data_IF_990514965776
#
_entry.id   IF_990514965776
#
_cell.length_a   1.000
_cell.length_b   1.000
_cell.length_c   1.000
_cell.angle_alpha   90.00
_cell.angle_beta   90.00
_cell.angle_gamma   90.00
#
_symmetry.space_group_name_H-M   'P 1'
#
loop_
_entity.id
_entity.type
_entity.pdbx_description
1 polymer ?
#
# COMPACT_ATOMS: atom_id res chain seq x y z
N UNK A 1 -49.27 69.14 57.42
CA UNK A 1 -49.10 67.60 57.21
C UNK A 1 -48.90 67.59 55.44
N UNK A 2 -47.82 67.00 54.95
CA UNK A 2 -47.74 66.23 53.96
C UNK A 2 -48.14 67.29 52.81
N UNK A 3 -46.73 67.89 52.70
CA UNK A 3 -45.88 68.35 50.63
C UNK A 3 -46.81 67.47 49.26
N UNK A 4 -47.07 68.51 48.38
CA UNK A 4 -46.41 68.51 47.26
C UNK A 4 -46.84 66.89 46.36
N UNK A 5 -46.52 66.95 44.71
CA UNK A 5 -46.68 67.76 43.71
C UNK A 5 -47.74 66.37 42.36
N UNK A 6 -48.48 67.26 41.50
CA UNK A 6 -48.74 67.07 40.22
C UNK A 6 -47.19 66.42 39.80
N UNK A 7 -47.14 65.68 38.78
CA UNK A 7 -46.55 65.38 37.54
C UNK A 7 -46.82 64.31 36.38
N UNK A 8 -46.81 65.09 35.56
CA UNK A 8 -46.99 64.35 34.34
C UNK A 8 -46.29 63.58 33.90
N UNK A 9 -46.82 62.41 33.07
CA UNK A 9 -45.55 61.61 32.21
C UNK A 9 -46.00 61.13 30.84
N UNK A 10 -45.20 61.49 30.09
CA UNK A 10 -45.13 61.72 28.64
C UNK A 10 -45.50 60.36 28.54
N UNK A 11 -46.42 59.55 27.10
CA UNK A 11 -46.29 58.31 26.30
C UNK A 11 -45.55 58.43 25.35
N UNK A 12 -44.17 57.59 26.40
CA UNK A 12 -43.23 56.74 25.19
C UNK A 12 -43.59 55.58 24.37
N UNK A 13 -43.39 56.04 22.98
CA UNK A 13 -43.07 54.86 22.11
C UNK A 13 -42.48 54.16 22.04
N UNK A 14 -42.49 52.54 22.41
CA UNK A 14 -41.37 51.61 22.19
C UNK A 14 -41.55 51.16 21.19
N UNK A 15 -40.36 51.35 20.75
CA UNK A 15 -39.83 51.11 19.42
C UNK A 15 -39.15 49.48 19.73
N UNK A 16 -39.64 48.73 19.42
CA UNK A 16 -38.78 47.18 19.41
C UNK A 16 -37.65 47.40 18.30
N UNK A 17 -36.44 47.35 18.97
CA UNK A 17 -35.55 46.69 17.81
C UNK A 17 -35.40 45.50 18.21
N UNK A 18 -36.58 45.08 17.14
CA UNK A 18 -35.89 43.50 16.94
C UNK A 18 -34.89 43.10 15.99
N UNK A 19 -34.24 42.92 17.16
CA UNK A 19 -32.62 42.12 16.43
C UNK A 19 -33.11 41.18 15.85
N UNK A 20 -33.28 41.02 14.83
CA UNK A 20 -32.92 39.56 13.71
C UNK A 20 -31.57 39.02 14.23
N UNK A 21 -31.57 38.17 15.06
CA UNK A 21 -30.62 36.79 14.90
C UNK A 21 -30.61 36.39 13.86
N UNK A 22 -29.92 36.96 12.76
CA UNK A 22 -29.63 35.79 11.38
C UNK A 22 -28.74 34.72 11.90
N UNK A 23 -29.50 33.66 12.61
CA UNK A 23 -28.53 32.71 12.73
C UNK A 23 -27.91 32.03 11.35
N UNK A 24 -26.77 32.56 10.82
CA UNK A 24 -26.43 31.87 9.41
C UNK A 24 -25.27 30.84 10.12
N UNK A 25 -26.06 30.08 9.21
CA UNK A 25 -25.58 28.17 9.59
C UNK A 25 -24.00 28.76 8.34
N UNK A 26 -22.65 28.57 9.27
CA UNK A 26 -21.67 28.69 8.76
C UNK A 26 -21.28 27.41 8.22
N UNK A 27 -21.91 27.83 6.85
CA UNK A 27 -21.51 26.25 5.99
C UNK A 27 -19.78 26.13 6.32
N UNK A 28 -19.07 25.49 6.92
CA UNK A 28 -17.61 25.21 6.83
C UNK A 28 -17.22 24.71 5.73
N UNK A 29 -16.57 25.39 4.09
CA UNK A 29 -16.59 24.82 3.23
C UNK A 29 -14.92 24.07 3.07
N UNK A 30 -15.29 23.20 3.07
CA UNK A 30 -13.47 22.01 3.64
C UNK A 30 -13.19 22.19 2.40
N UNK A 31 -12.03 22.17 2.30
CA UNK A 31 -10.89 22.08 1.69
C UNK A 31 -10.42 20.78 1.52
N UNK A 32 -10.04 20.67 0.03
CA UNK A 32 -9.85 19.33 -0.90
C UNK A 32 -7.95 18.53 -0.86
N UNK A 33 -8.14 17.38 -0.12
CA UNK A 33 -6.80 16.80 -0.29
C UNK A 33 -6.79 16.21 -0.95
N UNK A 34 -6.02 16.28 -2.07
CA UNK A 34 -6.23 15.40 -3.37
C UNK A 34 -4.59 14.29 -2.82
N UNK A 35 -5.04 12.59 -3.12
CA UNK A 35 -4.15 11.84 -3.04
C UNK A 35 -5.14 10.72 -3.74
N UNK A 36 -3.71 9.60 -3.57
CA UNK A 36 -4.24 8.19 -4.51
C UNK A 36 -5.33 7.49 -3.21
N UNK A 37 -6.00 6.97 -3.97
CA UNK A 37 -7.27 5.94 -3.21
C UNK A 37 -6.70 4.66 -2.07
N UNK A 38 -5.05 3.89 -2.57
CA UNK A 38 -4.70 2.90 -2.27
C UNK A 38 -3.41 2.95 -2.08
N UNK A 39 -2.42 2.53 -1.88
CA UNK A 39 -1.18 2.45 -1.56
C UNK A 39 -0.01 1.32 -1.07
N UNK A 40 0.87 0.68 -1.98
CA UNK A 40 0.94 -0.70 -1.95
C UNK A 40 2.24 0.16 0.21
N UNK A 41 2.35 -0.71 0.90
CA UNK A 41 3.25 -0.87 2.41
C UNK A 41 4.59 -0.50 1.52
N UNK A 42 5.61 -0.03 2.68
CA UNK A 42 6.76 0.70 2.43
C UNK A 42 6.93 1.27 1.18
N UNK A 43 5.95 2.13 0.10
CA UNK A 43 5.85 3.15 -0.93
C UNK A 43 5.55 4.72 -0.42
N UNK A 44 5.85 5.32 -1.28
CA UNK A 44 5.93 6.82 -0.52
C UNK A 44 4.26 7.26 -1.09
N UNK A 45 3.46 7.72 -0.64
CA UNK A 45 2.18 8.49 -0.86
C UNK A 45 2.52 10.05 -1.09
N UNK A 46 2.13 10.56 -1.96
CA UNK A 46 2.21 11.99 -2.34
C UNK A 46 0.45 12.84 -2.23
N UNK A 47 0.66 14.20 -1.39
CA UNK A 47 -0.75 14.50 -0.91
C UNK A 47 -0.63 16.21 -1.95
N UNK A 48 -1.63 16.90 -1.82
CA UNK A 48 -1.83 18.02 -2.64
C UNK A 48 -3.13 18.51 -1.61
N UNK A 49 -3.08 19.54 -0.75
CA UNK A 49 -4.34 20.57 -0.79
C UNK A 49 -4.91 21.40 -1.76
N UNK A 50 -6.07 21.27 -2.01
CA UNK A 50 -6.82 22.55 -3.20
C UNK A 50 -7.96 23.14 -1.83
N UNK A 51 -7.41 24.61 -2.19
CA UNK A 51 -8.40 25.39 -1.38
C UNK A 51 -10.00 25.03 -1.67
N UNK A 52 -10.80 25.70 -0.70
CA UNK A 52 -12.35 25.53 -1.67
C UNK A 52 -12.71 26.46 -2.90
N UNK A 53 -13.48 26.80 -3.69
CA UNK A 53 -13.42 28.24 -4.61
C UNK A 53 -13.87 29.67 -4.27
N UNK A 54 -13.39 30.31 -4.38
CA UNK A 54 -12.83 31.44 -3.85
C UNK A 54 -12.31 32.03 -2.84
N UNK A 55 -11.70 30.78 -2.06
CA UNK A 55 -10.34 30.76 -0.99
C UNK A 55 -8.76 30.96 -1.84
N UNK A 56 -7.80 31.91 -1.35
CA UNK A 56 -6.96 32.37 -1.79
C UNK A 56 -5.89 32.45 -1.25
N UNK A 57 -4.56 32.64 -1.20
CA UNK A 57 -3.73 33.16 -0.55
C UNK A 57 -3.48 32.32 0.50
N UNK A 58 -3.39 31.51 0.50
CA UNK A 58 -3.16 30.04 1.83
C UNK A 58 -1.78 30.70 2.45
N UNK A 59 -1.57 31.42 3.63
CA UNK A 59 -0.08 31.23 4.18
C UNK A 59 0.87 30.43 4.97
N UNK A 60 0.19 29.28 5.60
CA UNK A 60 0.56 27.93 6.08
C UNK A 60 -0.35 26.82 6.15
N UNK A 61 0.29 25.75 6.05
CA UNK A 61 -0.26 24.66 5.77
C UNK A 61 0.19 23.91 7.07
N UNK A 62 -0.43 22.92 7.95
CA UNK A 62 0.13 21.68 9.48
C UNK A 62 -0.71 20.97 8.69
N UNK A 63 0.27 19.74 8.08
CA UNK A 63 -0.31 18.61 7.76
C UNK A 63 -0.35 17.48 9.11
N UNK A 64 -1.15 16.64 9.52
CA UNK A 64 -0.85 15.30 10.49
C UNK A 64 -1.42 14.44 9.65
N UNK A 65 -0.51 13.43 9.63
CA UNK A 65 -0.97 12.23 8.70
C UNK A 65 -0.82 10.80 10.37
N UNK A 66 -2.16 10.08 10.30
CA UNK A 66 -2.48 9.55 11.45
C UNK A 66 -1.85 7.90 10.13
N UNK A 67 -1.47 6.87 11.16
CA UNK A 67 -0.95 5.97 10.24
C UNK A 67 -1.95 4.34 10.97
N UNK A 68 -2.10 3.62 10.25
CA UNK A 68 -2.69 2.40 10.85
C UNK A 68 -2.33 1.60 11.98
N UNK A 69 -0.81 1.28 12.34
CA UNK A 69 -0.39 1.56 13.75
C UNK A 69 -1.08 2.19 14.90
N UNK A 70 -1.33 3.23 14.50
CA UNK A 70 -1.79 4.68 15.56
C UNK A 70 -1.25 5.43 15.63
N UNK A 71 0.43 5.49 14.82
CA UNK A 71 1.32 6.24 15.14
C UNK A 71 0.84 7.73 14.20
N UNK A 72 1.33 9.19 14.53
CA UNK A 72 1.37 9.99 14.09
C UNK A 72 2.81 10.30 13.65
N UNK A 73 2.70 11.27 12.27
CA UNK A 73 3.52 12.29 11.41
C UNK A 73 2.89 13.41 11.09
N UNK A 74 3.62 14.63 11.82
CA UNK A 74 3.40 15.99 11.20
C UNK A 74 4.19 16.47 10.34
N UNK A 75 3.41 17.25 9.25
CA UNK A 75 4.71 18.54 8.12
C UNK A 75 4.30 19.75 8.46
N UNK A 76 5.02 20.54 8.20
CA UNK A 76 4.78 21.76 8.15
C UNK A 76 5.02 22.46 9.12
N UNK A 77 4.39 24.22 9.29
CA UNK A 77 4.63 25.00 10.16
C UNK A 77 3.92 26.27 9.53
N UNK A 78 4.67 27.79 9.95
CA UNK A 78 4.77 29.09 9.09
C UNK A 78 4.07 29.08 8.17
N UNK A 79 5.69 28.17 7.22
CA UNK A 79 5.93 28.21 6.14
C UNK A 79 6.11 26.69 5.50
N UNK A 80 4.79 26.28 5.74
CA UNK A 80 4.26 24.90 5.39
C UNK A 80 4.27 24.45 3.70
N UNK A 81 4.46 23.72 3.14
CA UNK A 81 4.07 23.44 2.12
C UNK A 81 2.71 23.20 1.80
N UNK A 82 1.79 23.21 0.89
CA UNK A 82 0.58 22.62 0.03
C UNK A 82 0.82 21.14 -0.20
N UNK A 83 2.11 20.62 -0.65
CA UNK A 83 2.09 19.29 -0.66
C UNK A 83 2.89 18.55 0.33
N UNK A 84 2.87 17.10 0.76
CA UNK A 84 3.96 16.47 1.03
C UNK A 84 4.13 15.36 0.71
N UNK A 85 5.26 14.47 1.01
CA UNK A 85 5.57 13.04 0.15
C UNK A 85 5.58 12.18 1.71
N UNK A 86 4.99 11.09 2.37
CA UNK A 86 4.75 10.28 2.88
C UNK A 86 5.11 9.16 2.90
N UNK A 87 5.90 8.28 3.62
CA UNK A 87 6.41 6.88 3.70
C UNK A 87 5.47 5.87 4.07
N UNK A 88 4.32 5.45 3.36
CA UNK A 88 3.79 4.24 3.71
C UNK A 88 3.92 3.54 5.18
N UNK A 89 3.90 3.16 5.92
CA UNK A 89 4.30 1.97 7.04
C UNK A 89 4.12 0.37 6.64
N UNK A 90 4.63 -0.48 7.51
CA UNK A 90 3.99 -1.45 6.90
C UNK A 90 2.93 -2.42 7.70
N UNK A 91 2.12 -1.41 8.52
CA UNK A 91 0.80 -2.17 8.84
C UNK A 91 -0.58 -1.87 7.86
N UNK A 92 -1.63 -2.76 7.66
CA UNK A 92 -2.60 -3.02 6.93
C UNK A 92 -3.53 -1.56 7.55
N UNK A 93 -4.13 -1.41 6.81
CA UNK A 93 -5.31 -0.63 7.18
C UNK A 93 -5.52 1.17 6.52
N UNK A 94 -5.76 1.71 7.05
CA UNK A 94 -6.43 3.37 6.83
C UNK A 94 -5.02 4.16 7.52
N UNK A 95 -4.48 4.90 6.51
CA UNK A 95 -4.06 5.88 6.55
C UNK A 95 -4.85 7.06 6.27
N UNK A 96 -4.62 7.98 7.15
CA UNK A 96 -5.13 9.28 7.33
C UNK A 96 -4.22 10.40 7.03
N UNK A 97 -4.79 11.19 5.31
CA UNK A 97 -3.72 12.62 5.98
C UNK A 97 -4.76 13.62 6.08
N UNK A 98 -4.13 14.79 7.20
CA UNK A 98 -5.45 15.47 7.56
C UNK A 98 -4.47 17.08 7.46
N UNK A 99 -5.03 17.92 6.86
CA UNK A 99 -4.22 19.31 6.43
C UNK A 99 -4.95 20.30 7.22
N UNK A 100 -4.46 21.57 8.10
CA UNK A 100 -4.95 22.64 8.58
C UNK A 100 -4.66 23.45 7.42
N UNK A 101 -5.27 24.34 6.52
CA UNK A 101 -4.48 25.61 6.21
C UNK A 101 -5.03 26.96 6.42
N UNK A 102 -4.10 28.27 6.74
CA UNK A 102 -4.78 29.35 7.12
C UNK A 102 -4.93 29.99 5.51
N UNK A 103 -6.01 30.80 5.60
CA UNK A 103 -6.17 30.87 3.90
C UNK A 103 -7.07 32.46 3.82
N UNK A 104 -7.03 33.15 3.15
CA UNK A 104 -8.20 34.27 3.02
C UNK A 104 -9.42 34.12 2.30
N UNK A 105 -9.97 34.45 3.38
CA UNK A 105 -11.42 34.37 2.78
C UNK A 105 -11.94 35.14 1.62
N UNK A 106 -13.47 35.17 1.52
CA UNK A 106 -13.63 36.05 0.35
C UNK A 106 -14.25 37.75 0.62
N UNK A 107 -14.07 37.43 2.37
CA UNK A 107 -14.03 38.85 2.93
C UNK A 107 -12.33 39.40 3.15
N UNK A 108 -11.42 38.84 2.42
CA UNK A 108 -10.23 39.30 3.08
C UNK A 108 -10.06 38.88 4.32
N UNK A 109 -10.55 37.95 5.58
CA UNK A 109 -9.96 37.68 6.51
C UNK A 109 -9.33 36.27 6.51
N UNK A 110 -8.07 36.05 7.11
CA UNK A 110 -7.64 34.69 7.34
C UNK A 110 -8.02 34.00 8.41
N UNK A 111 -8.26 32.80 7.78
CA UNK A 111 -9.03 31.67 8.61
C UNK A 111 -9.01 30.36 8.41
N UNK A 112 -8.57 29.20 9.58
CA UNK A 112 -8.29 27.85 9.02
C UNK A 112 -9.62 27.24 8.20
N UNK A 113 -9.14 26.49 7.42
CA UNK A 113 -9.54 25.64 6.80
C UNK A 113 -8.80 23.96 6.59
N UNK A 114 -10.14 23.50 7.01
CA UNK A 114 -9.70 21.94 7.17
C UNK A 114 -9.97 21.02 5.93
N UNK A 115 -9.19 20.11 5.79
CA UNK A 115 -9.46 18.58 4.87
C UNK A 115 -8.60 17.61 4.89
N UNK A 116 -9.02 16.45 4.96
CA UNK A 116 -8.45 15.42 4.58
C UNK A 116 -8.66 14.17 3.36
N UNK A 117 -7.46 13.06 3.78
CA UNK A 117 -7.69 12.20 2.48
C UNK A 117 -7.83 11.05 3.48
N UNK A 118 -8.44 9.89 3.12
CA UNK A 118 -8.30 8.44 3.44
C UNK A 118 -7.62 7.60 2.51
N UNK A 119 -6.64 6.30 2.51
CA UNK A 119 -5.87 6.08 1.80
C UNK A 119 -5.79 4.59 2.04
N UNK A 120 -6.55 3.51 1.60
CA UNK A 120 -6.16 2.04 2.23
C UNK A 120 -5.01 1.55 1.48
N UNK A 121 -3.79 1.23 2.88
CA UNK A 121 -2.66 0.46 2.55
C UNK A 121 -3.17 -0.96 1.92
N UNK A 122 -2.40 -1.34 1.21
CA UNK A 122 -2.66 -2.82 0.69
C UNK A 122 -1.36 -3.43 0.47
N UNK A 123 -1.49 -4.54 0.57
CA UNK A 123 -0.23 -5.21 0.40
C UNK A 123 0.70 -5.61 -1.12
N UNK A 124 1.58 -5.72 -0.79
CA UNK A 124 2.55 -5.60 -2.28
C UNK A 124 2.71 -6.74 -2.88
N UNK A 125 2.29 -6.99 -4.17
CA UNK A 125 2.24 -8.65 -4.82
C UNK A 125 3.64 -8.31 -4.84
N UNK A 126 4.33 -9.53 -4.47
CA UNK A 126 5.90 -10.25 -4.94
C UNK A 126 6.03 -10.27 -6.37
N UNK A 127 7.29 -10.01 -6.59
CA UNK A 127 7.77 -10.04 -8.46
C UNK A 127 7.61 -11.96 -8.27
N UNK A 128 7.33 -12.26 -9.35
CA UNK A 128 8.07 -14.00 -10.16
C UNK A 128 9.56 -14.25 -9.84
N UNK A 129 9.30 -15.20 -9.41
CA UNK A 129 10.80 -15.82 -9.08
C UNK A 129 11.21 -16.05 -10.41
N UNK A 130 12.49 -15.71 -10.42
CA UNK A 130 13.34 -16.09 -12.05
C UNK A 130 14.89 -17.10 -11.09
N UNK A 131 14.44 -17.94 -12.50
CA UNK A 131 15.40 -19.63 -11.55
C UNK A 131 16.92 -18.88 -12.13
N UNK A 132 17.71 -18.87 -11.45
CA UNK A 132 19.44 -18.80 -11.51
C UNK A 132 20.29 -20.32 -12.11
N UNK A 133 19.11 -21.40 -11.35
CA UNK A 133 19.71 -22.39 -11.96
C UNK A 133 19.08 -23.45 -12.32
N UNK A 134 18.64 -24.24 -13.50
CA UNK A 134 17.70 -25.07 -14.03
C UNK A 134 17.86 -25.65 -14.48
N UNK A 135 17.32 -26.95 -15.31
CA UNK A 135 17.45 -27.76 -16.70
C UNK A 135 16.34 -28.06 -17.16
N UNK A 136 16.65 -28.11 -18.39
CA UNK A 136 15.02 -28.28 -19.56
C UNK A 136 14.79 -30.03 -18.99
N UNK A 137 15.66 -30.86 -18.99
CA UNK A 137 15.82 -32.35 -18.63
C UNK A 137 16.36 -32.88 -17.31
N UNK A 138 15.88 -33.91 -17.11
CA UNK A 138 16.06 -34.64 -16.22
C UNK A 138 16.31 -36.07 -16.36
N UNK A 139 17.82 -36.42 -16.24
CA UNK A 139 17.68 -37.74 -15.85
C UNK A 139 17.21 -38.68 -14.83
N UNK A 140 16.78 -39.66 -14.86
CA UNK A 140 15.55 -40.67 -14.07
C UNK A 140 16.35 -40.69 -12.96
N UNK A 141 16.30 -40.77 -11.77
CA UNK A 141 16.56 -41.06 -10.13
C UNK A 141 18.00 -39.90 -10.15
N UNK A 142 17.72 -39.14 -10.91
CA UNK A 142 19.25 -37.93 -10.95
C UNK A 142 19.13 -36.99 -10.12
N UNK A 143 19.02 -36.23 -8.80
CA UNK A 143 18.33 -34.91 -8.52
C UNK A 143 19.43 -33.89 -9.14
N UNK A 144 18.55 -33.24 -9.54
CA UNK A 144 19.44 -31.52 -9.95
C UNK A 144 18.66 -30.70 -9.01
N UNK A 145 19.54 -29.57 -8.82
CA UNK A 145 19.33 -28.44 -8.20
C UNK A 145 18.77 -27.77 -8.96
N UNK A 146 17.48 -27.45 -8.31
CA UNK A 146 16.46 -25.75 -9.06
C UNK A 146 16.90 -24.41 -7.55
N UNK A 147 17.42 -23.78 -7.99
CA UNK A 147 17.26 -22.26 -7.55
C UNK A 147 17.09 -20.99 -8.06
N UNK A 148 16.25 -20.32 -7.09
CA UNK A 148 16.02 -18.70 -7.49
C UNK A 148 16.83 -17.69 -6.97
N UNK A 149 16.68 -16.54 -7.62
CA UNK A 149 17.35 -15.26 -6.84
C UNK A 149 16.25 -14.93 -5.28
N UNK A 150 17.02 -14.83 -4.33
CA UNK A 150 15.94 -14.55 -3.54
C UNK A 150 15.50 -13.21 -3.76
N UNK A 151 13.92 -13.21 -3.16
CA UNK A 151 12.96 -12.06 -3.45
C UNK A 151 12.88 -10.92 -2.33
N UNK A 152 12.75 -10.29 -2.52
CA UNK A 152 12.82 -8.82 -1.45
C UNK A 152 11.51 -9.32 -0.75
N UNK A 153 11.44 -9.05 0.81
CA UNK A 153 9.92 -9.36 1.49
C UNK A 153 9.22 -10.36 0.94
N UNK A 154 9.66 -11.90 0.66
CA UNK A 154 9.22 -12.96 0.71
C UNK A 154 9.52 -13.72 2.08
N UNK A 155 8.61 -14.33 2.83
CA UNK A 155 8.54 -15.08 3.89
C UNK A 155 9.24 -16.56 3.47
N UNK A 156 8.76 -17.12 2.65
CA UNK A 156 8.77 -18.67 2.35
C UNK A 156 8.92 -18.33 0.71
N UNK A 157 9.23 -19.73 0.14
CA UNK A 157 8.79 -20.36 -1.05
C UNK A 157 8.42 -21.44 -1.51
N UNK A 158 7.27 -21.67 -2.19
CA UNK A 158 6.50 -22.66 -2.37
C UNK A 158 6.86 -23.54 -3.68
N UNK A 159 7.76 -24.53 -3.80
CA UNK A 159 7.73 -25.39 -5.03
C UNK A 159 7.11 -26.27 -5.18
N UNK A 160 6.52 -26.34 -6.50
CA UNK A 160 5.31 -28.02 -6.90
C UNK A 160 6.39 -28.66 -8.37
N UNK A 161 5.82 -30.04 -8.19
CA UNK A 161 6.66 -30.78 -9.10
C UNK A 161 5.05 -31.93 -9.05
N UNK A 162 5.24 -32.45 -10.02
CA UNK A 162 4.51 -33.62 -10.40
C UNK A 162 4.86 -34.81 -9.58
N UNK A 163 2.92 -35.61 -9.50
CA UNK A 163 2.90 -36.49 -8.42
C UNK A 163 4.27 -37.42 -9.38
N UNK A 164 4.52 -38.41 -8.35
CA UNK A 164 5.76 -39.31 -8.46
C UNK A 164 7.19 -38.96 -8.51
N UNK A 165 7.55 -37.45 -8.48
CA UNK A 165 8.57 -36.84 -8.36
C UNK A 165 8.88 -36.87 -7.23
N UNK A 166 10.46 -36.59 -6.33
CA UNK A 166 11.25 -36.02 -5.44
C UNK A 166 11.29 -34.72 -5.02
N UNK A 167 10.86 -34.29 -4.11
CA UNK A 167 11.43 -32.96 -3.78
C UNK A 167 12.21 -33.15 -2.04
N UNK A 168 14.14 -32.62 -2.99
CA UNK A 168 14.96 -33.02 -1.56
C UNK A 168 15.05 -34.59 -0.97
N UNK A 169 14.84 -35.30 -2.27
CA UNK A 169 14.53 -36.58 -1.66
C UNK A 169 13.13 -37.22 -0.97
N UNK A 170 12.31 -36.60 -1.17
CA UNK A 170 10.89 -36.82 -0.54
C UNK A 170 9.87 -37.13 -1.40
N UNK A 171 9.24 -38.08 -1.64
CA UNK A 171 7.96 -37.88 -2.48
C UNK A 171 7.09 -37.44 -2.03
N UNK A 172 7.05 -36.02 -2.78
CA UNK A 172 6.11 -35.08 -2.81
C UNK A 172 6.00 -34.66 -3.72
N UNK A 173 4.35 -33.70 -4.09
CA UNK A 173 4.20 -32.81 -4.67
C UNK A 173 4.11 -30.89 -4.33
N UNK A 174 4.33 -30.75 -3.38
CA UNK A 174 4.74 -29.44 -3.30
C UNK A 174 5.43 -29.10 -1.79
N UNK A 175 6.37 -27.97 -1.70
CA UNK A 175 7.07 -27.84 -0.62
C UNK A 175 7.39 -26.71 -0.15
N UNK A 176 7.37 -25.95 1.18
CA UNK A 176 7.49 -24.67 1.62
C UNK A 176 8.00 -24.88 2.46
N UNK A 177 9.20 -23.78 2.10
CA UNK A 177 10.49 -23.54 2.21
C UNK A 177 11.26 -22.30 2.73
N UNK A 178 12.06 -21.77 3.67
CA UNK A 178 12.90 -20.05 3.70
C UNK A 178 13.54 -20.47 2.30
N UNK A 179 14.42 -21.28 1.54
CA UNK A 179 15.52 -21.90 1.16
C UNK A 179 15.16 -21.82 -0.51
N UNK A 180 16.39 -20.70 -1.40
CA UNK A 180 15.69 -20.66 -2.48
C UNK A 180 16.02 -21.55 -3.49
N UNK A 181 17.08 -22.78 -2.91
CA UNK A 181 16.95 -23.60 -3.52
C UNK A 181 16.84 -25.15 -2.83
N UNK A 182 16.09 -25.97 -4.01
CA UNK A 182 15.64 -27.32 -3.99
C UNK A 182 16.35 -28.43 -4.94
N UNK A 183 16.52 -29.56 -4.23
CA UNK A 183 16.98 -30.87 -5.31
C UNK A 183 15.58 -31.18 -5.42
N UNK A 184 15.79 -31.78 -7.40
CA UNK A 184 14.45 -31.97 -8.07
C UNK A 184 14.32 -33.08 -8.11
N UNK A 185 13.94 -34.60 -8.08
CA UNK A 185 14.86 -36.12 -8.78
C UNK A 185 12.78 -36.54 -9.62
N UNK A 186 13.08 -36.90 -11.00
CA UNK A 186 12.19 -37.38 -11.82
C UNK A 186 12.32 -38.79 -10.91
N UNK A 187 11.10 -39.35 -11.64
CA UNK A 187 10.75 -41.05 -11.19
C UNK A 187 11.49 -41.52 -11.73
N UNK A 188 12.10 -42.85 -11.29
CA UNK A 188 13.28 -43.71 -11.55
C UNK A 188 13.24 -44.34 -12.64
N UNK A 189 11.80 -44.72 -13.26
CA UNK A 189 11.90 -45.05 -14.89
C UNK A 189 10.68 -44.41 -15.70
N UNK A 190 10.88 -44.59 -16.60
CA UNK A 190 9.67 -43.63 -18.02
C UNK A 190 10.55 -42.80 -18.31
N UNK A 191 9.59 -42.38 -19.51
CA UNK A 191 10.02 -41.21 -20.16
C UNK A 191 9.30 -40.38 -20.57
N UNK A 192 8.97 -39.46 -20.18
CA UNK A 192 7.99 -38.18 -20.11
C UNK A 192 8.46 -37.06 -19.87
N UNK A 193 7.38 -35.99 -19.60
CA UNK A 193 7.21 -34.43 -19.59
C UNK A 193 6.77 -34.00 -17.73
N UNK A 194 6.81 -32.86 -17.36
CA UNK A 194 6.63 -32.23 -16.30
C UNK A 194 6.86 -31.19 -15.86
N UNK A 195 5.93 -30.17 -14.77
CA UNK A 195 6.06 -28.67 -14.77
C UNK A 195 6.99 -28.57 -12.95
N UNK A 196 8.01 -28.26 -13.17
CA UNK A 196 8.80 -27.57 -12.15
C UNK A 196 8.02 -25.95 -11.74
N UNK A 197 7.30 -25.95 -10.67
CA UNK A 197 6.99 -24.84 -10.48
C UNK A 197 7.37 -24.21 -9.10
N UNK A 198 7.82 -22.47 -9.10
CA UNK A 198 8.14 -22.29 -8.11
C UNK A 198 7.53 -20.33 -7.54
N UNK A 199 6.98 -20.31 -6.58
CA UNK A 199 6.16 -18.93 -5.86
C UNK A 199 6.63 -18.76 -5.01
N UNK A 200 6.95 -17.37 -4.61
CA UNK A 200 7.06 -16.72 -3.66
C UNK A 200 6.31 -16.62 -2.28
N UNK A 201 5.95 -16.89 -0.93
CA UNK A 201 4.45 -16.50 -0.31
C UNK A 201 5.00 -15.26 0.35
N UNK A 202 4.54 -14.42 0.44
CA UNK A 202 4.55 -12.71 1.17
C UNK A 202 4.02 -13.05 2.84
N UNK A 203 4.36 -12.09 3.67
CA UNK A 203 3.90 -12.04 4.78
C UNK A 203 3.56 -10.50 4.98
N UNK A 204 2.59 -10.73 5.90
CA UNK A 204 2.42 -8.89 6.59
C UNK A 204 2.00 -7.98 5.21
N UNK A 205 2.92 -7.43 4.96
CA UNK A 205 2.77 -5.99 3.80
C UNK A 205 3.10 -6.49 2.87
N UNK A 206 3.35 -7.97 2.35
CA UNK A 206 3.64 -8.49 1.26
C UNK A 206 2.39 -9.62 0.96
N UNK A 207 1.79 -9.57 -0.51
CA UNK A 207 1.42 -10.46 -0.61
C UNK A 207 2.24 -11.90 -2.07
N UNK A 208 1.85 -12.73 -1.51
CA UNK A 208 1.93 -14.17 -2.48
C UNK A 208 1.93 -13.66 -4.10
N UNK A 209 3.44 -14.07 -4.58
CA UNK A 209 3.47 -13.34 -6.12
C UNK A 209 3.08 -15.09 -6.87
N UNK A 210 3.11 -14.67 -8.07
CA UNK A 210 2.68 -15.90 -9.06
C UNK A 210 4.20 -16.63 -9.16
N UNK A 211 3.37 -18.10 -9.85
CA UNK A 211 3.99 -18.91 -10.17
C UNK A 211 5.45 -18.72 -11.48
N UNK A 212 6.75 -18.56 -11.57
CA UNK A 212 7.41 -18.81 -12.32
C UNK A 212 7.46 -21.06 -12.82
N UNK A 213 6.93 -21.27 -13.95
CA UNK A 213 7.21 -22.85 -14.36
C UNK A 213 8.09 -22.82 -15.24
N UNK A 214 8.46 -23.88 -15.24
CA UNK A 214 9.66 -24.63 -15.98
C UNK A 214 9.17 -26.07 -16.25
N UNK A 215 9.26 -26.03 -17.36
CA UNK A 215 8.76 -27.46 -18.45
C UNK A 215 10.03 -27.98 -18.23
N UNK A 216 9.96 -29.49 -18.05
CA UNK A 216 11.31 -30.60 -17.91
C UNK A 216 10.64 -31.89 -18.44
N UNK A 217 11.82 -32.47 -19.33
CA UNK A 217 11.39 -33.55 -20.01
C UNK A 217 12.83 -34.47 -19.27
N UNK A 218 11.88 -35.57 -18.54
CA UNK A 218 12.76 -36.79 -18.17
C UNK A 218 12.81 -38.22 -18.67
N UNK A 219 14.12 -38.78 -18.67
CA UNK A 219 14.06 -40.07 -19.39
C UNK A 219 15.61 -40.77 -18.52
N UNK A 220 16.28 -41.67 -19.69
CA UNK A 220 17.60 -42.19 -19.25
C UNK A 220 18.58 -41.21 -19.81
N UNK A 221 19.05 -41.36 -19.43
CA UNK A 221 20.72 -40.40 -19.78
C UNK A 221 21.17 -40.88 -20.95
N UNK A 222 21.08 -40.36 -22.26
CA UNK A 222 21.50 -40.59 -23.58
C UNK A 222 23.08 -40.82 -23.34
N UNK A 223 23.10 -42.16 -24.18
CA UNK A 223 24.65 -42.34 -24.68
C UNK A 223 25.02 -42.01 -25.25
N UNK A 224 26.40 -41.17 -24.54
CA UNK A 224 27.05 -40.59 -25.49
C UNK A 224 27.53 -41.60 -27.12
N UNK A 225 26.72 -41.10 -28.19
CA UNK A 225 27.69 -41.89 -29.60
C UNK A 225 29.00 -41.06 -29.39
N UNK A 226 29.96 -42.54 -29.38
CA UNK A 226 31.08 -41.65 -30.23
C UNK A 226 31.18 -42.62 -31.20
N UNK A 227 31.48 -41.38 -32.07
CA UNK A 227 31.83 -41.12 -33.81
C UNK A 227 32.85 -42.08 -33.93
N UNK A 228 32.78 -42.40 -35.51
CA UNK A 228 33.90 -43.44 -35.61
C UNK A 228 35.17 -42.34 -35.01
N UNK A 229 35.97 -43.33 -34.88
CA UNK A 229 37.62 -42.72 -34.71
C UNK A 229 37.70 -42.42 -36.13
N UNK A 230 37.98 -41.63 -36.47
CA UNK A 230 38.87 -41.26 -38.10
C UNK A 230 40.02 -41.86 -37.97
N UNK A 231 40.51 -43.23 -38.57
CA UNK A 231 41.62 -43.72 -38.76
C UNK A 231 42.60 -43.31 -40.00
#
# INVERSE_FOLDING_TARGET
>A
MKRLFQNNTPRAWCLGLILFLVSGSVTVALGQVNGPKEKGCGEQAFFTYSPPFGISDCLSFTWLVTFPDGSTQSFGGPVGSSSISVNVGTTLGILRASVTATCRDTTGIFRPYFGFKDVTVVRRTLPRPTLTSSTNFLCNNSPTTFTIAPISGASSYRWEVPSGWRINGVLQTSLVTTNTSVQITAPATGIGAGSVRVRANGSGCTSTGSYRTQSVDYGRQPVQLFGPTEA
#
